data_IF_528472741625
#
_entry.id   IF_528472741625
#
_cell.length_a   1.000
_cell.length_b   1.000
_cell.length_c   1.000
_cell.angle_alpha   90.00
_cell.angle_beta   90.00
_cell.angle_gamma   90.00
#
_symmetry.space_group_name_H-M   'P 1'
#
loop_
_entity.id
_entity.type
_entity.pdbx_description
1 polymer ?
#
# COMPACT_ATOMS: atom_id res chain seq x y z
N UNK A 1 5.17 -15.67 5.32
CA UNK A 1 3.95 -15.19 4.49
C UNK A 1 2.55 -16.02 5.52
N UNK A 2 1.72 -15.17 5.89
CA UNK A 2 0.81 -15.91 6.75
C UNK A 2 -0.54 -16.00 5.74
N UNK A 3 -1.17 -17.51 5.33
CA UNK A 3 -2.39 -17.14 5.31
C UNK A 3 -3.50 -16.17 6.06
N UNK A 4 -4.79 -16.14 5.91
CA UNK A 4 -5.61 -15.20 6.67
C UNK A 4 -7.16 -15.71 6.27
N UNK A 5 -7.50 -15.58 7.61
CA UNK A 5 -9.64 -15.66 7.72
C UNK A 5 -9.85 -14.42 7.73
N UNK A 6 -11.83 -14.50 7.20
CA UNK A 6 -12.44 -13.42 7.34
C UNK A 6 -12.79 -13.86 9.48
N UNK A 7 -12.53 -13.10 10.41
CA UNK A 7 -13.11 -13.63 11.53
C UNK A 7 -13.80 -13.25 12.23
N UNK A 8 -15.29 -14.24 12.24
CA UNK A 8 -16.61 -13.59 12.90
C UNK A 8 -16.73 -12.72 14.24
N UNK A 9 -15.99 -12.65 15.20
CA UNK A 9 -15.89 -12.23 16.22
C UNK A 9 -15.70 -11.02 16.11
N UNK A 10 -14.05 -10.69 15.30
CA UNK A 10 -13.69 -8.98 15.22
C UNK A 10 -14.27 -8.80 14.14
N UNK A 11 -14.68 -9.56 12.83
CA UNK A 11 -15.42 -9.00 11.68
C UNK A 11 -13.86 -8.32 11.13
N UNK A 12 -12.70 -8.74 11.44
CA UNK A 12 -11.86 -8.52 10.92
C UNK A 12 -10.66 -9.40 10.11
N UNK A 13 -9.50 -9.13 9.76
CA UNK A 13 -8.72 -10.52 9.14
C UNK A 13 -7.86 -11.03 10.26
N UNK A 14 -7.72 -12.40 10.58
CA UNK A 14 -7.04 -13.29 11.64
C UNK A 14 -6.38 -14.32 10.75
N UNK A 15 -4.53 -13.59 10.89
CA UNK A 15 -3.43 -14.50 10.26
C UNK A 15 -3.10 -15.78 10.80
N UNK A 16 -3.12 -16.62 9.82
CA UNK A 16 -3.13 -18.53 10.32
C UNK A 16 -1.02 -18.85 9.80
N UNK A 17 -1.05 -19.26 11.06
CA UNK A 17 0.57 -19.92 10.63
C UNK A 17 0.61 -20.79 9.40
N UNK A 18 -0.36 -21.10 8.73
CA UNK A 18 -0.15 -21.90 7.37
C UNK A 18 0.10 -20.88 6.13
N UNK A 19 1.38 -21.26 5.77
CA UNK A 19 1.32 -20.92 4.38
C UNK A 19 0.57 -20.30 3.58
N UNK A 20 0.14 -19.28 3.09
CA UNK A 20 -0.93 -19.12 1.69
C UNK A 20 0.24 -19.44 0.21
N UNK A 21 -0.13 -19.85 -0.27
CA UNK A 21 0.53 -19.96 -1.91
C UNK A 21 -0.04 -18.37 -2.83
N UNK A 22 -0.83 -17.87 -2.33
CA UNK A 22 -1.30 -16.51 -2.91
C UNK A 22 -2.62 -15.59 -2.17
N UNK A 23 -2.00 -13.95 -2.36
CA UNK A 23 -2.47 -12.86 -1.04
C UNK A 23 -3.46 -12.39 -2.55
N UNK A 24 -5.21 -12.56 -1.92
CA UNK A 24 -5.89 -12.30 -2.60
C UNK A 24 -6.24 -10.31 -2.25
N UNK A 25 -5.08 -9.70 -2.45
CA UNK A 25 -4.99 -8.66 -1.82
C UNK A 25 -6.58 -8.00 -0.85
N UNK A 26 -6.82 -7.86 -0.23
CA UNK A 26 -7.84 -8.00 0.62
C UNK A 26 -7.50 -6.10 1.11
N UNK A 27 -9.19 -5.74 1.05
CA UNK A 27 -8.94 -4.09 1.37
C UNK A 27 -10.04 -3.98 2.55
N UNK A 28 -9.94 -2.92 3.39
CA UNK A 28 -10.98 -2.67 4.38
C UNK A 28 -11.92 -1.40 3.25
N UNK A 29 -13.67 -2.01 3.56
CA UNK A 29 -14.48 -0.96 2.96
C UNK A 29 -15.24 -0.05 4.42
N UNK A 30 -14.91 1.10 3.89
CA UNK A 30 -15.27 2.27 4.62
C UNK A 30 -17.19 2.65 4.07
N UNK A 31 -17.58 3.45 5.26
CA UNK A 31 -18.18 3.83 4.47
C UNK A 31 -18.88 4.34 3.27
N UNK A 32 -18.15 5.48 2.91
CA UNK A 32 -18.32 6.14 1.84
C UNK A 32 -17.80 4.97 0.44
N UNK A 33 -17.72 3.95 0.35
CA UNK A 33 -17.73 2.99 -0.44
C UNK A 33 -18.82 2.53 -0.33
N UNK A 34 -19.44 2.39 0.72
CA UNK A 34 -20.83 1.83 0.57
C UNK A 34 -21.89 2.11 0.19
N UNK A 35 -21.88 4.04 0.50
CA UNK A 35 -22.37 5.01 -0.54
C UNK A 35 -22.45 4.97 -1.46
N UNK A 36 -21.23 4.92 -1.74
CA UNK A 36 -21.11 5.13 -3.39
C UNK A 36 -21.34 4.06 -4.35
N UNK A 37 -21.78 2.71 -3.98
CA UNK A 37 -21.99 1.51 -4.44
C UNK A 37 -23.54 1.37 -4.35
N UNK A 38 -24.09 2.26 -3.77
CA UNK A 38 -25.62 2.02 -3.34
C UNK A 38 -25.62 0.86 -2.55
N UNK A 39 -25.07 0.56 -1.60
CA UNK A 39 -25.25 -0.80 -0.32
C UNK A 39 -26.37 -0.31 1.01
N UNK A 40 -26.67 1.15 1.03
CA UNK A 40 -27.45 1.70 1.68
C UNK A 40 -29.00 1.37 1.49
N UNK A 41 -29.21 0.99 0.28
CA UNK A 41 -30.62 0.12 0.20
C UNK A 41 -30.71 -0.98 0.53
N UNK A 42 -29.57 -2.07 0.97
CA UNK A 42 -29.54 -3.18 1.62
C UNK A 42 -29.63 -3.41 2.87
N UNK A 43 -28.79 -2.46 3.34
CA UNK A 43 -28.15 -2.20 4.85
C UNK A 43 -28.15 -1.07 4.96
N UNK A 44 -28.61 -1.25 6.73
CA UNK A 44 -28.39 -0.14 7.73
C UNK A 44 -26.67 -0.20 8.54
N UNK A 45 -26.14 1.67 8.17
CA UNK A 45 -24.84 1.43 8.72
C UNK A 45 -24.65 2.80 9.20
N UNK A 46 -23.50 3.38 9.81
CA UNK A 46 -23.25 5.04 10.13
C UNK A 46 -22.38 5.61 9.52
N UNK A 47 -22.87 6.46 8.58
CA UNK A 47 -21.78 7.16 7.97
C UNK A 47 -20.52 7.83 8.39
N UNK A 48 -19.58 6.70 9.36
CA UNK A 48 -18.32 6.84 10.14
C UNK A 48 -17.13 6.46 9.36
N UNK A 49 -15.94 7.07 9.23
CA UNK A 49 -15.00 6.86 8.68
C UNK A 49 -13.83 6.28 9.45
N UNK A 50 -14.26 6.38 11.12
CA UNK A 50 -12.80 5.87 12.07
C UNK A 50 -12.83 3.86 12.05
N UNK A 51 -13.75 3.72 11.40
CA UNK A 51 -13.12 1.98 11.48
C UNK A 51 -14.18 1.43 10.17
N UNK A 52 -13.83 0.30 9.82
CA UNK A 52 -14.47 -0.19 8.03
C UNK A 52 -15.58 -1.14 9.19
N UNK A 53 -16.38 -1.28 8.03
CA UNK A 53 -16.92 -2.46 8.27
C UNK A 53 -17.09 -3.56 7.95
N UNK A 54 -16.75 -3.65 6.85
CA UNK A 54 -16.28 -5.03 6.12
C UNK A 54 -14.87 -5.28 5.47
N UNK A 55 -14.97 -6.34 5.02
CA UNK A 55 -13.32 -6.66 3.61
C UNK A 55 -14.10 -6.76 2.21
N UNK A 56 -13.56 -6.53 1.59
CA UNK A 56 -13.26 -7.23 0.03
C UNK A 56 -12.18 -7.47 -0.88
N UNK A 57 -12.48 -8.45 -1.44
CA UNK A 57 -11.42 -9.29 -2.18
C UNK A 57 -11.91 -8.99 -3.64
N UNK A 58 -11.23 -8.38 -4.65
CA UNK A 58 -11.88 -7.89 -6.05
C UNK A 58 -12.96 -7.63 -6.02
N UNK A 59 -14.12 -8.31 -6.59
CA UNK A 59 -16.08 -7.73 -6.01
C UNK A 59 -16.81 -8.16 -5.15
N UNK A 60 -15.94 -9.27 -4.00
CA UNK A 60 -16.50 -9.95 -3.34
C UNK A 60 -16.32 -9.11 -2.10
N UNK A 61 -17.67 -8.96 -1.26
CA UNK A 61 -17.50 -8.32 0.35
C UNK A 61 -17.59 -9.41 1.39
N UNK A 62 -16.67 -9.44 2.28
CA UNK A 62 -17.18 -10.54 3.24
C UNK A 62 -17.22 -9.32 4.57
N UNK A 63 -18.08 -9.98 5.10
CA UNK A 63 -18.87 -9.33 6.83
C UNK A 63 -18.89 -10.43 7.61
N UNK A 64 -18.02 -10.39 8.77
CA UNK A 64 -17.71 -11.50 10.18
C UNK A 64 -17.53 -12.20 9.43
N UNK A 65 -17.05 -13.19 8.83
CA UNK A 65 -16.33 -14.00 7.97
C UNK A 65 -17.26 -14.58 6.96
N UNK A 66 -18.34 -13.53 6.65
CA UNK A 66 -19.41 -14.49 5.64
C UNK A 66 -19.70 -13.72 4.27
N UNK A 67 -19.27 -14.02 3.25
CA UNK A 67 -19.67 -13.56 1.97
C UNK A 67 -20.86 -13.22 2.07
N UNK A 68 -20.80 -11.52 1.71
CA UNK A 68 -22.36 -10.72 2.15
C UNK A 68 -23.01 -9.73 0.52
N UNK A 69 -21.33 -10.05 -0.09
CA UNK A 69 -22.31 -9.52 -1.48
C UNK A 69 -21.26 -9.21 -2.41
N UNK A 70 -21.38 -9.74 -3.94
CA UNK A 70 -20.86 -9.29 -5.09
C UNK A 70 -21.09 -8.30 -5.67
N UNK A 71 -20.21 -8.01 -6.62
CA UNK A 71 -20.38 -6.78 -7.61
C UNK A 71 -20.83 -7.69 -9.00
N UNK A 72 -21.23 -6.94 -10.07
CA UNK A 72 -21.53 -7.45 -11.30
C UNK A 72 -20.93 -6.18 -12.38
N UNK A 73 -20.22 -6.23 -13.42
CA UNK A 73 -20.08 -5.03 -14.41
C UNK A 73 -19.98 -4.06 -13.21
N UNK A 74 -20.42 -2.50 -13.90
CA UNK A 74 -20.05 -1.16 -13.56
C UNK A 74 -18.77 -0.38 -14.75
N UNK A 75 -18.48 0.81 -15.02
CA UNK A 75 -17.49 1.37 -15.25
C UNK A 75 -17.95 2.92 -14.51
N UNK A 76 -16.85 3.44 -14.99
CA UNK A 76 -16.90 5.13 -14.95
C UNK A 76 -18.01 6.24 -14.79
N UNK A 77 -18.83 5.44 -15.77
CA UNK A 77 -20.33 5.97 -15.98
C UNK A 77 -21.36 4.89 -15.33
N UNK A 78 -20.68 3.90 -15.52
CA UNK A 78 -22.94 3.15 -14.89
C UNK A 78 -22.06 2.20 -13.52
N UNK A 79 -23.12 2.25 -12.81
CA UNK A 79 -23.03 1.48 -11.22
C UNK A 79 -22.45 0.13 -11.36
N UNK A 80 -22.06 -0.72 -10.41
CA UNK A 80 -22.32 -1.75 -10.69
C UNK A 80 -23.63 -2.49 -10.16
N UNK A 81 -23.92 -3.72 -10.61
CA UNK A 81 -25.08 -4.61 -10.00
C UNK A 81 -24.75 -4.99 -8.65
N UNK A 82 -25.42 -4.80 -7.46
CA UNK A 82 -24.97 -5.90 -6.64
C UNK A 82 -26.00 -7.07 -6.20
N UNK A 83 -25.26 -7.74 -5.99
CA UNK A 83 -25.83 -9.36 -5.82
C UNK A 83 -25.58 -9.67 -4.68
N UNK A 84 -26.87 -9.97 -3.79
CA UNK A 84 -26.60 -10.47 -2.72
C UNK A 84 -26.99 -12.27 -2.44
N UNK A 85 -26.14 -12.79 -1.81
CA UNK A 85 -26.21 -14.62 -1.86
C UNK A 85 -27.46 -14.71 -1.59
N UNK A 86 -27.72 -15.78 -1.56
CA UNK A 86 -28.64 -16.79 -1.00
C UNK A 86 -28.41 -17.41 -0.02
N UNK A 87 -29.19 -17.64 1.40
CA UNK A 87 -28.38 -18.97 2.43
C UNK A 87 -29.09 -19.96 1.91
N UNK A 88 -29.04 -21.16 2.39
CA UNK A 88 -29.66 -22.12 2.47
C UNK A 88 -31.13 -22.56 2.50
N UNK A 89 -31.87 -21.50 2.96
CA UNK A 89 -33.44 -21.46 2.76
C UNK A 89 -34.04 -20.59 1.81
N UNK A 90 -33.43 -20.41 1.10
CA UNK A 90 -33.80 -19.69 -0.27
C UNK A 90 -33.70 -18.05 0.04
N UNK A 91 -33.25 -17.68 1.27
CA UNK A 91 -33.79 -15.92 1.62
C UNK A 91 -32.16 -15.55 1.21
N UNK A 92 -32.32 -14.48 1.33
CA UNK A 92 -30.98 -13.14 0.84
C UNK A 92 -30.56 -13.24 1.42
N UNK A 93 -28.79 -13.21 2.10
CA UNK A 93 -28.03 -12.78 3.08
C UNK A 93 -28.04 -11.79 3.75
N UNK A 94 -28.70 -11.95 5.11
CA UNK A 94 -28.59 -11.05 6.06
C UNK A 94 -27.40 -11.02 6.92
N UNK A 95 -26.51 -9.23 6.96
CA UNK A 95 -25.29 -9.13 7.56
C UNK A 95 -25.29 -9.78 8.85
N UNK A 96 -26.31 -8.56 9.47
CA UNK A 96 -27.07 -9.15 10.99
C UNK A 96 -28.25 -9.35 10.59
N UNK A 97 -28.60 -10.64 11.70
CA UNK A 97 -29.83 -12.13 11.85
C UNK A 97 -30.69 -10.94 12.11
N UNK A 98 -30.99 -10.03 12.81
CA UNK A 98 -32.21 -8.89 13.98
C UNK A 98 -32.28 -7.99 12.81
N UNK A 99 -31.73 -7.83 11.68
CA UNK A 99 -32.03 -6.28 10.92
C UNK A 99 -31.21 -5.34 11.62
N UNK A 100 -30.26 -5.50 12.01
CA UNK A 100 -29.65 -4.26 12.82
C UNK A 100 -28.72 -3.44 12.08
N UNK A 101 -27.85 -2.50 12.64
CA UNK A 101 -26.87 -1.81 11.61
C UNK A 101 -26.01 -2.90 11.90
N UNK A 102 -25.09 -2.47 10.83
CA UNK A 102 -23.95 -3.13 10.62
C UNK A 102 -22.96 -2.38 11.57
N UNK A 103 -22.11 -3.62 12.10
CA UNK A 103 -21.08 -3.74 13.19
C UNK A 103 -19.65 -3.23 12.34
N UNK A 104 -19.23 -1.92 13.20
CA UNK A 104 -18.00 -1.90 12.39
C UNK A 104 -16.76 -2.87 13.50
N UNK A 105 -15.89 -3.19 11.93
CA UNK A 105 -14.84 -3.85 12.52
C UNK A 105 -14.06 -3.18 14.14
N UNK A 106 -13.93 -4.34 14.90
CA UNK A 106 -12.80 -4.56 16.38
C UNK A 106 -11.63 -4.10 16.04
N UNK A 107 -11.20 -2.92 15.80
CA UNK A 107 -9.98 -2.43 14.80
C UNK A 107 -8.79 -3.33 16.48
N UNK A 108 -9.43 -2.82 17.69
CA UNK A 108 -8.59 -3.32 18.95
C UNK A 108 -8.61 -4.74 18.97
N UNK A 109 -9.44 -5.10 18.74
CA UNK A 109 -9.64 -6.98 19.49
C UNK A 109 -8.88 -7.58 17.94
N UNK A 110 -8.91 -6.92 17.15
CA UNK A 110 -7.98 -7.69 15.57
C UNK A 110 -6.97 -7.46 15.56
N UNK A 111 -6.16 -6.72 15.79
CA UNK A 111 -4.45 -6.12 16.18
C UNK A 111 -4.01 -7.10 17.36
N UNK A 112 -5.37 -7.42 18.64
CA UNK A 112 -4.61 -7.66 19.85
C UNK A 112 -4.73 -9.56 19.09
N UNK A 113 -5.38 -10.18 18.56
CA UNK A 113 -5.37 -11.06 17.86
C UNK A 113 -4.42 -11.63 16.82
N UNK A 114 -3.72 -10.86 15.77
CA UNK A 114 -2.85 -11.16 15.49
C UNK A 114 -1.13 -10.65 15.20
N UNK A 115 -0.56 -9.96 16.59
CA UNK A 115 0.18 -9.27 17.53
C UNK A 115 1.29 -10.36 17.31
N UNK A 116 1.13 -11.46 18.01
CA UNK A 116 2.20 -12.09 17.63
C UNK A 116 2.92 -12.08 16.41
N UNK A 117 2.30 -12.79 15.46
CA UNK A 117 2.64 -12.92 13.99
C UNK A 117 2.79 -11.53 13.60
N UNK A 118 2.45 -10.33 13.85
CA UNK A 118 2.83 -9.04 13.19
C UNK A 118 4.73 -9.21 14.22
N UNK A 119 4.22 -9.16 14.97
CA UNK A 119 5.88 -8.72 16.12
C UNK A 119 6.87 -9.89 15.37
N UNK A 120 6.88 -10.85 14.74
CA UNK A 120 7.63 -11.72 13.99
C UNK A 120 7.94 -11.13 12.67
N UNK A 121 6.84 -10.59 11.92
CA UNK A 121 6.60 -9.83 10.87
C UNK A 121 7.50 -9.00 10.23
N UNK A 122 7.05 -7.58 11.35
CA UNK A 122 8.35 -6.53 11.54
C UNK A 122 9.47 -6.83 12.20
N UNK A 123 10.00 -7.44 12.92
CA UNK A 123 11.22 -8.14 13.60
C UNK A 123 11.90 -8.66 12.78
N UNK A 124 11.45 -9.25 11.81
CA UNK A 124 11.71 -10.11 10.60
C UNK A 124 12.53 -9.21 9.10
N UNK A 125 11.74 -7.93 9.24
CA UNK A 125 11.70 -7.17 8.21
C UNK A 125 12.43 -5.75 8.67
N UNK A 126 12.22 -5.74 9.80
CA UNK A 126 13.50 -4.85 10.55
C UNK A 126 15.10 -5.46 10.21
N UNK A 127 15.20 -6.36 10.71
CA UNK A 127 16.13 -7.21 10.70
C UNK A 127 17.20 -7.23 9.09
N UNK A 128 16.40 -7.27 8.37
CA UNK A 128 16.52 -7.63 6.49
C UNK A 128 17.20 -5.98 6.25
N UNK A 129 16.31 -5.12 6.49
CA UNK A 129 16.48 -3.78 6.47
C UNK A 129 17.81 -3.25 6.95
N UNK A 130 18.39 -3.89 8.55
CA UNK A 130 19.68 -3.53 8.47
C UNK A 130 20.58 -3.97 7.84
N UNK A 131 20.12 -5.27 7.57
CA UNK A 131 21.52 -6.24 7.09
C UNK A 131 21.57 -5.73 5.95
N UNK A 132 20.71 -5.31 4.79
CA UNK A 132 20.83 -4.18 3.64
C UNK A 132 21.92 -2.71 4.09
N UNK A 133 21.33 -2.43 4.67
CA UNK A 133 22.06 -1.48 5.28
C UNK A 133 23.57 -1.28 5.39
N UNK A 134 23.53 -2.52 6.61
CA UNK A 134 24.97 -2.84 7.05
C UNK A 134 25.83 -3.19 5.88
N UNK A 135 25.83 -3.88 4.52
CA UNK A 135 26.53 -4.67 3.58
C UNK A 135 26.74 -3.38 2.83
N UNK A 136 25.83 -2.39 2.76
CA UNK A 136 26.52 -0.76 1.49
C UNK A 136 26.49 0.39 1.90
N UNK A 137 26.37 0.29 3.71
CA UNK A 137 26.87 1.52 4.30
C UNK A 137 28.18 2.26 3.86
N UNK A 138 29.11 1.34 3.43
CA UNK A 138 30.53 1.73 3.01
C UNK A 138 30.82 2.60 2.00
N UNK A 139 30.08 1.84 0.87
CA UNK A 139 29.90 2.18 -0.05
C UNK A 139 29.47 2.40 -0.98
N UNK A 140 27.91 2.75 -0.40
CA UNK A 140 27.06 4.07 -1.08
C UNK A 140 27.11 5.01 -0.54
N UNK A 141 26.73 6.35 -1.71
CA UNK A 141 26.53 7.69 -1.51
C UNK A 141 25.64 7.95 -0.79
N UNK A 142 23.87 6.90 -0.83
CA UNK A 142 22.91 7.64 0.00
C UNK A 142 22.13 6.17 0.30
N UNK A 143 21.29 6.01 0.99
CA UNK A 143 20.61 5.66 1.47
C UNK A 143 18.79 6.25 1.07
N UNK A 144 17.73 5.52 0.41
CA UNK A 144 16.33 6.35 0.68
C UNK A 144 15.43 5.66 0.27
N UNK A 145 14.42 6.25 1.24
CA UNK A 145 13.04 5.58 0.91
C UNK A 145 12.01 6.10 -0.28
N UNK A 146 12.03 5.12 -1.51
CA UNK A 146 11.10 5.62 -2.12
C UNK A 146 9.83 5.74 -2.37
N UNK A 147 8.92 7.03 -1.81
CA UNK A 147 8.06 7.04 -0.88
C UNK A 147 6.69 7.73 -2.29
N UNK A 148 5.78 7.42 -2.32
CA UNK A 148 4.35 7.32 -3.39
C UNK A 148 3.39 7.82 -2.79
N UNK A 149 3.31 7.75 -0.84
CA UNK A 149 2.10 8.19 -0.39
C UNK A 149 1.04 6.98 -0.37
N UNK A 150 1.27 5.73 -0.85
CA UNK A 150 0.25 4.59 -0.64
C UNK A 150 0.67 3.86 0.53
N UNK A 151 -0.11 3.14 0.62
CA UNK A 151 -0.16 2.02 1.82
C UNK A 151 1.00 1.38 2.36
N UNK A 152 1.70 0.81 1.15
CA UNK A 152 2.94 0.09 0.88
C UNK A 152 4.61 1.29 1.28
N UNK A 153 4.64 2.18 0.79
CA UNK A 153 5.51 2.95 1.02
C UNK A 153 5.22 3.53 2.18
N UNK A 154 4.10 4.05 2.55
CA UNK A 154 4.17 4.37 4.32
C UNK A 154 3.89 3.42 5.15
N UNK A 155 4.26 2.05 4.99
CA UNK A 155 4.88 0.84 6.09
C UNK A 155 5.92 0.68 5.94
N UNK A 156 6.56 1.02 4.83
CA UNK A 156 8.16 0.11 4.38
C UNK A 156 8.85 1.73 5.03
N UNK A 157 8.07 3.35 5.04
CA UNK A 157 9.00 4.36 5.72
C UNK A 157 8.50 3.97 7.18
N UNK A 158 8.31 3.69 7.89
CA UNK A 158 7.92 3.22 9.36
C UNK A 158 9.11 1.96 9.98
N UNK A 159 9.01 1.31 8.83
CA UNK A 159 10.26 -0.02 9.12
C UNK A 159 11.59 0.35 9.43
N UNK A 160 11.51 1.11 7.89
CA UNK A 160 13.23 1.69 7.68
C UNK A 160 13.12 2.72 9.33
N UNK A 161 12.71 3.59 9.44
CA UNK A 161 12.64 4.29 10.30
C UNK A 161 12.93 3.61 12.04
N UNK A 162 12.34 3.06 11.81
CA UNK A 162 12.40 2.12 13.38
C UNK A 162 14.07 1.03 12.68
N UNK A 163 14.08 0.71 11.77
CA UNK A 163 15.58 -0.41 11.96
C UNK A 163 17.05 0.29 11.54
N UNK A 164 16.75 2.09 11.12
CA UNK A 164 18.02 2.66 10.41
C UNK A 164 18.37 3.90 11.40
N UNK A 165 19.37 4.02 11.62
CA UNK A 165 19.60 5.86 12.68
C UNK A 165 19.32 6.47 12.11
N UNK A 166 18.89 7.86 12.96
CA UNK A 166 18.76 8.81 12.16
C UNK A 166 19.86 9.49 11.62
N UNK A 167 19.61 10.56 10.76
CA UNK A 167 20.53 10.96 9.31
C UNK A 167 21.00 9.73 8.53
N UNK A 168 20.90 8.60 8.67
CA UNK A 168 21.69 7.70 7.66
C UNK A 168 20.84 6.81 6.61
N UNK A 169 19.69 8.11 6.38
CA UNK A 169 18.53 7.81 4.89
C UNK A 169 17.76 8.95 5.00
N UNK A 170 17.20 9.53 3.69
CA UNK A 170 16.58 10.30 2.93
C UNK A 170 15.11 9.21 2.60
N UNK A 171 14.17 10.12 2.58
CA UNK A 171 12.57 10.29 1.96
C UNK A 171 12.88 10.93 0.69
N UNK A 172 12.23 10.52 -0.67
CA UNK A 172 12.31 11.19 -1.43
C UNK A 172 10.45 10.43 -1.97
N UNK A 173 9.71 12.02 -2.39
CA UNK A 173 8.36 11.72 -2.79
C UNK A 173 9.01 12.19 -4.54
N UNK A 174 8.39 10.88 -5.24
CA UNK A 174 8.61 11.45 -6.81
C UNK A 174 6.93 11.66 -7.24
N UNK A 175 6.70 13.02 -7.33
CA UNK A 175 5.78 13.86 -7.52
C UNK A 175 5.81 13.89 -8.99
N UNK A 176 4.36 13.33 -9.68
CA UNK A 176 4.43 13.13 -11.40
C UNK A 176 3.42 14.07 -11.74
N UNK A 177 2.94 15.47 -11.11
CA UNK A 177 2.17 16.31 -11.13
C UNK A 177 0.60 15.25 -11.46
N UNK A 178 0.58 14.28 -11.34
CA UNK A 178 -0.58 13.59 -11.88
C UNK A 178 -1.26 12.76 -10.66
N UNK A 179 -0.68 13.12 -9.06
CA UNK A 179 -1.41 12.21 -7.87
C UNK A 179 -2.96 12.83 -7.65
N UNK A 180 -3.81 11.75 -6.80
CA UNK A 180 -4.82 12.51 -6.60
C UNK A 180 -5.00 13.22 -5.19
N UNK A 181 -6.02 14.62 -5.05
CA UNK A 181 -5.44 15.04 -3.79
C UNK A 181 -5.10 14.93 -2.62
N UNK A 182 -5.76 13.38 -2.56
CA UNK A 182 -5.76 12.31 -1.35
C UNK A 182 -3.91 11.99 -0.80
N UNK A 183 -3.11 11.80 -1.54
CA UNK A 183 -1.76 11.57 -1.92
C UNK A 183 -1.49 12.61 -1.83
N UNK A 184 -1.52 14.12 -1.82
CA UNK A 184 -0.86 15.16 -1.73
C UNK A 184 -0.89 15.12 -0.13
N UNK A 185 -2.21 15.35 0.27
CA UNK A 185 -2.62 15.52 2.13
C UNK A 185 -1.67 14.32 2.74
N UNK A 186 -1.70 12.92 2.54
CA UNK A 186 -0.85 11.99 3.27
C UNK A 186 0.49 12.30 2.78
N UNK A 187 1.27 13.03 1.60
CA UNK A 187 2.37 13.52 1.78
C UNK A 187 3.00 14.76 2.69
N UNK A 188 2.11 15.43 2.59
CA UNK A 188 1.97 16.55 3.35
C UNK A 188 2.07 16.13 4.99
N UNK A 189 1.44 15.18 5.26
CA UNK A 189 1.10 14.37 6.86
C UNK A 189 2.62 14.14 7.54
N UNK A 190 3.26 13.35 6.42
CA UNK A 190 4.17 12.07 6.39
C UNK A 190 5.32 13.22 5.97
N UNK A 191 5.72 14.75 5.37
CA UNK A 191 6.87 15.11 5.85
C UNK A 191 6.60 15.93 6.84
N UNK A 192 5.57 16.22 7.69
CA UNK A 192 5.92 16.87 8.49
C UNK A 192 6.18 16.27 9.97
N UNK A 193 5.82 15.05 9.49
CA UNK A 193 6.36 13.59 10.51
C UNK A 193 7.75 13.55 10.77
N UNK A 194 8.26 13.22 9.56
CA UNK A 194 9.60 13.43 8.99
C UNK A 194 10.59 14.45 9.16
N UNK A 195 9.92 15.78 9.16
CA UNK A 195 10.30 16.91 9.86
C UNK A 195 10.72 16.87 11.46
N UNK A 196 9.49 16.65 12.18
CA UNK A 196 9.82 16.52 13.48
C UNK A 196 10.55 15.80 13.98
N UNK A 197 10.39 14.57 12.98
CA UNK A 197 11.80 13.05 13.35
C UNK A 197 13.53 13.74 12.93
N UNK A 198 12.95 14.78 12.10
CA UNK A 198 14.43 15.26 12.04
C UNK A 198 15.39 13.93 10.68
N UNK A 199 14.28 13.68 9.98
CA UNK A 199 14.12 12.72 8.74
C UNK A 199 14.37 13.84 7.80
N UNK A 200 15.18 13.98 6.56
CA UNK A 200 15.16 14.61 5.32
C UNK A 200 14.05 14.34 4.18
N UNK A 201 13.25 15.29 3.88
CA UNK A 201 11.87 14.67 3.24
C UNK A 201 12.04 15.55 1.99
N UNK A 202 12.09 15.11 0.97
CA UNK A 202 12.62 15.87 -0.34
C UNK A 202 11.68 15.07 -1.31
N UNK A 203 11.21 16.04 -2.37
CA UNK A 203 9.83 16.69 -3.28
C UNK A 203 11.30 16.00 -4.61
N UNK A 204 10.81 15.55 -5.64
CA UNK A 204 11.31 14.75 -6.78
C UNK A 204 10.25 15.36 -7.96
N UNK A 205 10.38 16.42 -9.29
CA UNK A 205 9.41 16.34 -9.62
C UNK A 205 9.80 17.02 -11.38
N UNK A 206 9.51 16.67 -11.98
CA UNK A 206 10.16 16.89 -13.23
C UNK A 206 9.80 18.52 -13.45
N UNK A 207 10.42 19.00 -14.25
CA UNK A 207 10.31 20.52 -14.99
C UNK A 207 9.18 21.32 -15.89
N UNK A 208 8.94 19.65 -16.62
CA UNK A 208 7.30 19.85 -17.63
C UNK A 208 6.15 19.57 -16.47
N UNK A 209 5.35 20.40 -16.71
CA UNK A 209 3.98 19.96 -16.18
C UNK A 209 3.32 19.03 -17.09
N UNK A 210 2.28 17.97 -16.53
CA UNK A 210 1.95 17.13 -17.39
C UNK A 210 1.01 17.44 -18.68
N UNK A 211 0.33 18.46 -18.56
CA UNK A 211 -0.13 18.92 -19.87
C UNK A 211 0.45 19.35 -21.42
N UNK A 212 1.89 19.45 -20.83
CA UNK A 212 3.13 20.32 -21.66
C UNK A 212 3.71 18.72 -22.33
N UNK A 213 3.91 17.95 -21.45
CA UNK A 213 4.57 17.01 -21.85
C UNK A 213 4.00 16.33 -22.58
N UNK A 214 2.45 15.91 -22.49
CA UNK A 214 1.24 15.63 -23.24
C UNK A 214 1.46 16.07 -24.72
N UNK A 215 1.70 17.46 -24.73
CA UNK A 215 1.40 18.32 -25.97
C UNK A 215 2.66 17.81 -26.71
N UNK A 216 4.30 17.49 -25.99
CA UNK A 216 4.86 17.65 -26.82
C UNK A 216 5.55 15.88 -27.19
N UNK A 217 5.11 15.10 -26.73
CA UNK A 217 5.32 13.83 -26.48
C UNK A 217 3.78 12.50 -26.72
N UNK A 218 2.69 13.56 -26.66
CA UNK A 218 1.67 12.71 -26.89
C UNK A 218 1.46 11.63 -25.51
N UNK A 219 -0.27 11.76 -25.18
CA UNK A 219 -0.29 11.17 -24.00
C UNK A 219 -0.15 9.89 -23.73
N UNK A 220 0.38 9.44 -22.64
CA UNK A 220 1.10 7.93 -22.11
C UNK A 220 -0.06 7.34 -22.47
N UNK A 221 0.51 6.16 -22.95
CA UNK A 221 -0.08 4.86 -23.40
C UNK A 221 0.65 3.49 -22.84
N UNK A 222 -0.31 2.26 -22.79
CA UNK A 222 0.67 0.87 -23.25
C UNK A 222 1.72 1.29 -24.02
N UNK A 223 2.04 1.54 -25.33
CA UNK A 223 2.76 1.05 -26.21
C UNK A 223 3.86 2.98 -26.30
N UNK A 224 3.46 3.71 -26.04
CA UNK A 224 3.80 4.91 -25.68
C UNK A 224 4.03 5.10 -24.61
N UNK A 225 5.49 4.40 -24.13
CA UNK A 225 6.16 4.47 -22.88
C UNK A 225 7.15 5.76 -21.98
N UNK A 226 6.89 6.81 -21.75
CA UNK A 226 7.52 7.55 -21.83
C UNK A 226 7.61 8.53 -20.35
N UNK A 227 6.11 8.42 -19.83
CA UNK A 227 6.03 8.94 -19.16
C UNK A 227 6.68 8.93 -17.50
N UNK A 228 7.20 7.57 -17.07
CA UNK A 228 7.61 7.18 -16.09
C UNK A 228 9.08 7.65 -16.36
N UNK A 229 9.76 7.20 -17.41
CA UNK A 229 11.29 7.89 -17.52
C UNK A 229 10.95 9.80 -17.45
N UNK A 230 9.90 10.52 -17.74
CA UNK A 230 10.44 11.85 -17.73
C UNK A 230 9.74 12.20 -16.21
N UNK A 231 8.92 11.53 -15.46
CA UNK A 231 7.66 12.34 -14.12
C UNK A 231 8.07 11.26 -13.15
N UNK A 232 8.67 10.40 -13.52
CA UNK A 232 9.29 9.47 -11.89
C UNK A 232 10.90 9.29 -11.94
N UNK A 233 11.43 8.83 -12.57
CA UNK A 233 12.81 8.00 -12.95
C UNK A 233 13.70 9.24 -13.15
N UNK A 234 14.02 9.75 -13.84
CA UNK A 234 14.67 11.15 -14.27
C UNK A 234 14.60 12.37 -13.32
N UNK A 235 13.56 12.90 -12.83
CA UNK A 235 13.78 13.92 -11.65
C UNK A 235 14.04 13.26 -10.08
N UNK A 236 13.74 11.77 -9.81
CA UNK A 236 14.25 11.17 -8.43
C UNK A 236 15.56 11.04 -8.50
N UNK A 237 16.09 10.81 -9.93
CA UNK A 237 17.76 10.77 -10.13
C UNK A 237 18.46 12.25 -10.02
N UNK A 238 17.61 13.26 -10.71
CA UNK A 238 18.23 14.55 -10.65
C UNK A 238 18.17 15.12 -9.18
N UNK A 239 17.01 15.04 -8.05
CA UNK A 239 17.43 14.96 -6.73
C UNK A 239 18.17 14.71 -6.20
N UNK A 240 18.41 13.51 -5.89
CA UNK A 240 19.51 12.41 -5.76
C UNK A 240 20.51 12.60 -5.90
N UNK A 241 21.23 13.44 -7.19
CA UNK A 241 22.26 14.20 -7.52
C UNK A 241 22.41 15.25 -6.91
N UNK A 242 21.43 15.84 -6.76
CA UNK A 242 21.29 17.49 -5.77
C UNK A 242 21.99 16.98 -4.51
N UNK A 243 21.20 16.28 -3.89
CA UNK A 243 21.30 15.79 -2.23
C UNK A 243 22.95 15.55 -2.27
N UNK A 244 23.06 14.49 -2.80
CA UNK A 244 24.05 14.19 -2.51
C UNK A 244 25.80 14.71 -3.26
N UNK A 245 25.32 16.14 -3.92
CA UNK A 245 26.36 16.59 -4.85
C UNK A 245 27.16 15.96 -5.48
N UNK A 246 26.50 14.74 -6.27
CA UNK A 246 27.59 13.95 -6.65
C UNK A 246 26.75 13.57 -8.40
N UNK A 247 27.26 13.77 -9.55
CA UNK A 247 26.68 13.64 -10.90
C UNK A 247 26.88 12.17 -11.21
N UNK A 248 27.21 11.10 -10.13
CA UNK A 248 27.72 9.94 -10.76
C UNK A 248 27.47 9.09 -9.46
N UNK A 249 26.45 9.53 -8.47
CA UNK A 249 26.68 9.11 -7.08
C UNK A 249 25.72 7.27 -7.12
N UNK A 250 25.77 6.49 -6.46
CA UNK A 250 25.07 5.15 -6.29
C UNK A 250 24.91 5.11 -5.03
N UNK A 251 23.50 4.71 -5.08
CA UNK A 251 22.43 4.75 -4.20
C UNK A 251 21.80 3.76 -3.68
N UNK A 252 21.41 3.17 -2.51
CA UNK A 252 20.10 2.15 -2.07
C UNK A 252 18.84 2.77 -2.16
N UNK A 253 17.79 2.36 -3.07
CA UNK A 253 16.21 2.57 -2.52
C UNK A 253 15.74 1.47 -2.08
N UNK A 254 14.79 1.70 -1.19
CA UNK A 254 14.10 0.93 -0.25
C UNK A 254 12.78 1.10 -1.27
N UNK A 255 11.99 0.50 -1.66
CA UNK A 255 10.90 0.40 -2.03
C UNK A 255 9.78 -0.23 -2.26
N UNK A 256 8.61 -0.18 -1.78
CA UNK A 256 7.59 -0.93 -1.13
C UNK A 256 6.49 -1.65 -2.00
N UNK A 257 7.78 -2.69 -3.00
CA UNK A 257 7.25 -3.24 -3.60
C UNK A 257 6.24 -4.76 -3.23
N UNK A 258 5.65 -5.57 -3.30
CA UNK A 258 5.25 -7.08 -3.02
C UNK A 258 4.94 -7.99 -4.11
N UNK A 259 5.79 -9.12 -3.99
CA UNK A 259 5.30 -10.04 -4.95
C UNK A 259 4.16 -10.13 -5.53
N UNK A 260 3.24 -10.60 -4.57
CA UNK A 260 1.67 -10.61 -4.61
C UNK A 260 0.66 -9.66 -5.58
N UNK A 261 1.54 -8.68 -5.79
CA UNK A 261 0.52 -7.12 -6.33
C UNK A 261 0.43 -8.05 -8.22
N UNK A 262 1.28 -8.92 -8.47
CA UNK A 262 1.34 -9.22 -10.10
C UNK A 262 2.32 -10.38 -10.46
N UNK A 263 1.65 -11.31 -10.78
CA UNK A 263 3.02 -12.31 -11.90
C UNK A 263 4.09 -11.66 -12.08
N UNK A 264 4.20 -10.60 -12.68
CA UNK A 264 5.67 -10.47 -12.84
C UNK A 264 6.04 -9.31 -11.37
N UNK A 265 5.67 -9.19 -10.56
CA UNK A 265 6.37 -8.80 -9.43
C UNK A 265 6.83 -9.95 -8.43
N UNK A 266 5.99 -10.77 -8.67
CA UNK A 266 6.09 -12.35 -8.18
C UNK A 266 7.92 -13.05 -8.50
N UNK A 267 8.76 -12.24 -9.62
CA UNK A 267 9.98 -12.81 -9.78
C UNK A 267 10.78 -11.70 -9.23
N UNK A 268 10.81 -10.86 -8.51
CA UNK A 268 11.35 -9.95 -8.21
C UNK A 268 12.20 -10.52 -6.93
N UNK A 269 13.65 -9.81 -6.73
CA UNK A 269 14.17 -10.32 -5.81
C UNK A 269 14.29 -9.25 -4.57
N UNK A 270 15.00 -9.70 -3.02
CA UNK A 270 15.15 -8.79 -1.96
C UNK A 270 15.92 -7.69 -2.66
N UNK A 271 16.92 -8.11 -3.40
CA UNK A 271 17.40 -7.07 -3.73
C UNK A 271 18.15 -6.82 -4.88
N UNK A 272 18.20 -6.00 -5.50
CA UNK A 272 18.63 -5.93 -7.27
C UNK A 272 19.75 -4.70 -7.46
N UNK A 273 20.31 -4.77 -8.29
CA UNK A 273 21.80 -3.36 -9.34
C UNK A 273 20.78 -3.18 -10.59
N UNK A 274 20.91 -2.05 -10.48
CA UNK A 274 20.47 -1.02 -12.33
C UNK A 274 19.12 -2.06 -13.10
N UNK A 275 18.13 -2.43 -12.59
CA UNK A 275 17.01 -3.07 -12.60
C UNK A 275 16.04 -2.10 -12.88
N UNK A 276 15.93 -1.00 -11.85
CA UNK A 276 14.78 -0.19 -12.01
C UNK A 276 15.37 1.39 -12.63
N UNK A 277 16.65 2.04 -12.18
CA UNK A 277 17.39 2.87 -12.45
C UNK A 277 18.69 1.86 -12.32
N UNK A 278 19.24 2.61 -13.53
CA UNK A 278 20.72 2.14 -13.79
C UNK A 278 21.60 2.53 -12.86
N UNK A 279 22.44 2.56 -12.41
CA UNK A 279 23.71 2.05 -11.78
C UNK A 279 23.03 2.31 -9.76
N UNK A 280 21.99 2.03 -9.66
CA UNK A 280 21.38 1.96 -8.47
C UNK A 280 20.78 0.72 -7.65
N UNK A 281 21.26 0.33 -6.47
CA UNK A 281 20.78 -0.68 -5.55
C UNK A 281 19.05 -0.63 -5.27
N UNK A 282 18.71 -1.61 -5.37
CA UNK A 282 17.54 -1.44 -4.83
C UNK A 282 16.74 -2.63 -4.05
N UNK A 283 16.81 -2.41 -2.55
CA UNK A 283 15.47 -3.34 -2.00
C UNK A 283 14.21 -3.60 -1.80
N UNK A 284 14.09 -4.41 -1.51
CA UNK A 284 12.15 -5.10 -1.55
C UNK A 284 12.01 -5.63 0.01
N UNK A 285 12.33 -4.64 0.82
CA UNK A 285 12.01 -5.37 2.42
C UNK A 285 10.93 -6.22 2.27
N UNK A 286 9.69 -5.51 2.07
CA UNK A 286 8.08 -6.27 2.61
C UNK A 286 7.75 -6.80 1.30
N UNK A 287 8.79 -7.50 0.25
CA UNK A 287 8.19 -8.41 -0.92
C UNK A 287 7.40 -9.52 -1.01
N UNK A 288 7.65 -10.21 0.63
CA UNK A 288 6.95 -11.19 0.89
C UNK A 288 5.51 -10.59 1.51
N UNK A 289 5.35 -9.41 1.68
CA UNK A 289 4.26 -8.96 3.36
C UNK A 289 3.29 -9.04 1.83
N UNK A 290 1.85 -9.41 2.53
CA UNK A 290 0.35 -9.79 1.88
C UNK A 290 -0.30 -8.24 2.14
N UNK A 291 -1.41 -8.17 1.14
CA UNK A 291 -1.98 -7.18 1.74
C UNK A 291 -2.67 -6.76 3.22
N UNK A 292 -3.25 -7.94 3.54
CA UNK A 292 -3.73 -8.55 5.06
C UNK A 292 -2.21 -8.28 5.53
N UNK A 293 -1.40 -8.75 5.82
CA UNK A 293 -0.42 -7.97 6.68
C UNK A 293 0.10 -6.42 6.67
N UNK A 294 -0.17 -6.07 5.44
CA UNK A 294 0.32 -4.57 5.63
C UNK A 294 -1.05 -3.97 6.26
N UNK A 295 -2.68 -4.03 5.76
CA UNK A 295 -3.29 -3.16 6.52
C UNK A 295 -3.47 -3.69 8.25
N UNK A 296 -3.25 -4.80 8.20
CA UNK A 296 -3.32 -5.02 9.72
C UNK A 296 -2.15 -4.41 10.26
N UNK A 297 -0.87 -4.02 10.02
CA UNK A 297 0.15 -2.83 10.29
C UNK A 297 -0.32 -1.92 10.43
N UNK A 298 -0.83 -0.91 9.47
CA UNK A 298 -1.80 -0.03 9.46
C UNK A 298 -2.49 0.29 10.50
N UNK A 299 -3.14 -0.86 10.99
CA UNK A 299 -4.42 -0.83 12.24
C UNK A 299 -3.71 -0.78 13.93
N UNK A 300 -2.31 -1.27 13.75
CA UNK A 300 -1.39 -1.18 15.03
C UNK A 300 -1.49 0.61 15.98
#
# INVERSE_FOLDING_TARGET
MYSYTYDPETGGLLLNASPAPFSREPRPVYAPELDLLGFDRFWRYDRQTDAPYMWAEANQYFYRGRLVARLKGGNAFTAPEIIIPEEENGQPVRPEPDGGKLRPVDLAAMVAANRELLEILERTTVRRIVDAYARHRKRLDCFHVAFSGGKDSCVLLDLVKKALPKGSFVVVFGDTGMEFPDTYEVVRQTQAQCQAEEIPFYIARSHFKPEESWQLFGPPSRVLRWCCSVHKSAPQTLKLREITGKTDYTGLAFVGVRAHESATRAKYEYENFGKKQRGQYSNNPILEWTSAEIWLYIYQ
#
